data_IF_260209482742
#
_entry.id   IF_260209482742
#
_cell.length_a   1.000
_cell.length_b   1.000
_cell.length_c   1.000
_cell.angle_alpha   90.00
_cell.angle_beta   90.00
_cell.angle_gamma   90.00
#
_symmetry.space_group_name_H-M   'P 1'
#
loop_
_entity.id
_entity.type
_entity.pdbx_description
1 polymer ?
#
# COMPACT_ATOMS: atom_id res chain seq x y z
N UNK A 1 -12.95 17.90 1.86
CA UNK A 1 -12.49 16.04 1.59
C UNK A 1 -14.12 15.71 2.55
N UNK A 2 -14.70 14.81 1.32
CA UNK A 2 -16.06 14.45 1.71
C UNK A 2 -15.40 13.11 1.95
N UNK A 3 -16.25 12.55 3.69
CA UNK A 3 -16.02 11.08 4.31
C UNK A 3 -16.85 9.89 3.39
N UNK A 4 -16.10 8.78 2.88
CA UNK A 4 -16.60 7.79 2.83
C UNK A 4 -18.90 7.24 3.79
N UNK A 5 -19.09 6.72 2.47
CA UNK A 5 -20.46 6.48 3.43
C UNK A 5 -19.69 5.48 3.94
N UNK A 6 -20.64 4.96 5.85
CA UNK A 6 -20.13 4.37 6.88
C UNK A 6 -19.74 2.87 5.99
N UNK A 7 -20.60 2.03 5.48
CA UNK A 7 -20.83 0.73 4.83
C UNK A 7 -19.56 0.80 4.03
N UNK A 8 -19.05 1.48 3.33
CA UNK A 8 -18.02 1.19 2.99
C UNK A 8 -16.97 1.31 2.95
N UNK A 9 -16.85 1.90 4.18
CA UNK A 9 -15.67 2.30 4.73
C UNK A 9 -15.16 1.15 5.71
N UNK A 10 -16.34 0.48 6.30
CA UNK A 10 -16.45 -0.44 7.10
C UNK A 10 -16.06 -2.03 6.21
N UNK A 11 -15.93 -2.27 4.72
CA UNK A 11 -15.84 -2.90 3.99
C UNK A 11 -13.85 -2.76 3.53
N UNK A 12 -13.24 -1.69 3.71
CA UNK A 12 -12.03 -1.68 3.98
C UNK A 12 -11.25 -1.70 5.27
N UNK A 13 -12.14 -1.56 6.07
CA UNK A 13 -11.66 -1.26 7.53
C UNK A 13 -11.65 -3.14 7.56
N UNK A 14 -12.64 -4.06 7.57
CA UNK A 14 -12.96 -5.49 7.82
C UNK A 14 -11.93 -5.75 7.15
N UNK A 15 -11.10 -5.42 5.38
CA UNK A 15 -9.37 -5.68 5.22
C UNK A 15 -8.99 -5.83 6.22
N UNK A 16 -8.36 -4.47 6.40
CA UNK A 16 -7.53 -4.51 7.69
C UNK A 16 -7.70 -5.49 8.88
N UNK A 17 -8.70 -4.93 9.23
CA UNK A 17 -8.95 -6.13 10.93
C UNK A 17 -8.60 -7.71 10.52
N UNK A 18 -9.07 -8.46 9.40
CA UNK A 18 -8.74 -9.85 8.86
C UNK A 18 -6.79 -9.56 9.02
N UNK A 19 -6.59 -9.07 8.51
CA UNK A 19 -5.28 -9.21 8.16
C UNK A 19 -4.42 -8.52 9.60
N UNK A 20 -4.80 -8.18 10.66
CA UNK A 20 -4.43 -7.82 12.32
C UNK A 20 -4.09 -6.50 12.41
N UNK A 21 -4.40 -5.16 11.00
CA UNK A 21 -4.21 -4.36 10.69
C UNK A 21 -5.41 -3.30 11.30
N UNK A 22 -6.05 -3.69 12.22
CA UNK A 22 -7.81 -2.85 12.81
C UNK A 22 -7.08 -1.73 13.36
N UNK A 23 -6.15 -1.05 13.74
CA UNK A 23 -5.74 0.18 14.14
C UNK A 23 -5.42 1.24 13.41
N UNK A 24 -5.47 0.43 12.14
CA UNK A 24 -4.82 1.31 10.76
C UNK A 24 -5.77 2.55 10.26
N UNK A 25 -5.30 3.71 10.34
CA UNK A 25 -6.73 4.71 9.32
C UNK A 25 -6.70 4.85 8.01
N UNK A 26 -7.85 4.87 7.93
CA UNK A 26 -8.25 4.92 6.22
C UNK A 26 -8.44 6.47 5.52
N UNK A 27 -8.04 6.98 4.67
CA UNK A 27 -7.63 7.81 4.27
C UNK A 27 -8.61 8.08 2.86
N UNK A 28 -9.74 7.73 2.43
CA UNK A 28 -10.39 8.08 1.03
C UNK A 28 -11.37 9.16 0.91
N UNK A 29 -10.80 9.96 0.17
CA UNK A 29 -12.18 10.90 -0.41
C UNK A 29 -13.37 10.25 -1.06
N UNK A 30 -14.33 10.22 -0.64
CA UNK A 30 -15.73 9.84 -1.46
C UNK A 30 -15.70 10.15 -2.79
N UNK A 31 -15.42 11.46 -3.08
CA UNK A 31 -15.96 11.81 -4.71
C UNK A 31 -14.58 11.50 -5.10
N UNK A 32 -13.17 11.35 -4.98
CA UNK A 32 -12.17 10.93 -5.81
C UNK A 32 -12.82 8.96 -6.12
N UNK A 33 -12.81 8.99 -5.03
CA UNK A 33 -13.05 6.98 -5.28
C UNK A 33 -14.36 6.64 -6.24
N UNK A 34 -15.75 7.42 -6.16
CA UNK A 34 -16.19 7.57 -7.29
C UNK A 34 -16.10 8.09 -8.70
N UNK A 35 -15.04 9.31 -8.70
CA UNK A 35 -14.13 9.40 -10.00
C UNK A 35 -13.33 8.20 -10.22
N UNK A 36 -12.66 7.82 -9.77
CA UNK A 36 -11.04 7.00 -9.75
C UNK A 36 -12.35 5.67 -10.52
N UNK A 37 -13.14 5.40 -9.76
CA UNK A 37 -14.30 3.89 -10.28
C UNK A 37 -15.05 4.25 -11.07
N UNK A 38 -15.07 5.42 -12.01
CA UNK A 38 -15.76 5.75 -12.79
C UNK A 38 -15.01 5.56 -14.30
N UNK A 39 -13.43 5.46 -13.87
CA UNK A 39 -12.62 5.26 -15.32
C UNK A 39 -13.04 3.96 -15.63
N UNK A 40 -12.77 4.14 -17.22
CA UNK A 40 -13.38 2.98 -18.14
C UNK A 40 -11.95 2.36 -18.34
N UNK A 41 -11.51 1.57 -17.58
CA UNK A 41 -10.27 0.08 -17.63
C UNK A 41 -10.84 -0.82 -16.75
N UNK A 42 -12.42 -1.18 -16.37
CA UNK A 42 -12.49 -2.02 -15.22
C UNK A 42 -12.12 -3.75 -15.17
N UNK A 43 -11.15 -4.05 -14.62
CA UNK A 43 -11.15 -5.54 -13.71
C UNK A 43 -11.10 -4.88 -12.66
N UNK A 44 -10.29 -4.32 -11.70
CA UNK A 44 -10.43 -4.43 -10.53
C UNK A 44 -11.10 -3.00 -9.81
N UNK A 45 -11.87 -3.60 -8.76
CA UNK A 45 -12.57 -2.17 -7.96
C UNK A 45 -11.85 -2.15 -6.76
N UNK A 46 -11.95 -0.82 -6.52
CA UNK A 46 -10.94 -0.24 -5.55
C UNK A 46 -10.80 -0.95 -4.11
N UNK A 47 -12.30 -2.49 -3.75
CA UNK A 47 -11.98 -2.78 -2.96
C UNK A 47 -11.17 -3.98 -2.99
N UNK A 48 -11.29 -4.77 -4.26
CA UNK A 48 -10.83 -6.24 -4.90
C UNK A 48 -9.03 -5.41 -4.65
N UNK A 49 -8.97 -4.08 -5.27
CA UNK A 49 -7.44 -3.61 -5.69
C UNK A 49 -6.96 -3.58 -3.71
N UNK A 50 -7.39 -2.86 -3.18
CA UNK A 50 -7.24 -2.59 -1.91
C UNK A 50 -7.05 -4.46 -1.41
N UNK A 51 -7.24 -5.01 -1.17
CA UNK A 51 -7.59 -6.91 -0.91
C UNK A 51 -6.10 -7.34 -1.36
N UNK A 52 -5.92 -6.39 -2.83
CA UNK A 52 -4.39 -7.50 -3.24
C UNK A 52 -3.52 -6.19 -2.87
N UNK A 53 -3.55 -5.03 -2.24
CA UNK A 53 -2.42 -3.88 -2.21
C UNK A 53 -1.64 -4.38 -0.65
N UNK A 54 -2.75 -4.64 0.47
CA UNK A 54 -2.55 -4.44 1.38
C UNK A 54 -1.60 -5.97 1.71
N UNK A 55 -1.68 -7.11 1.63
CA UNK A 55 -1.06 -8.37 1.68
C UNK A 55 0.42 -8.20 0.84
N UNK A 56 0.49 -7.62 -0.69
CA UNK A 56 1.60 -7.41 -0.84
C UNK A 56 3.41 -7.10 -0.28
N UNK A 57 2.17 -5.80 0.68
CA UNK A 57 3.47 -5.32 1.29
C UNK A 57 4.23 -6.33 2.22
N UNK A 58 4.22 -7.55 2.46
CA UNK A 58 4.84 -8.24 2.89
C UNK A 58 4.87 -9.97 2.07
N UNK A 59 4.18 -9.96 1.12
CA UNK A 59 4.05 -11.40 0.41
C UNK A 59 5.22 -11.04 -1.16
N UNK A 60 5.82 -11.52 -1.05
CA UNK A 60 7.19 -11.63 -1.97
C UNK A 60 6.07 -12.21 -2.99
N UNK A 61 5.68 -13.16 -3.53
CA UNK A 61 5.07 -13.56 -4.22
C UNK A 61 3.66 -12.69 -4.82
N UNK A 62 3.38 -11.26 -4.60
CA UNK A 62 2.45 -10.97 -4.86
C UNK A 62 3.56 -9.93 -5.26
N UNK A 63 4.95 -9.69 -4.94
CA UNK A 63 5.54 -8.95 -5.77
C UNK A 63 5.95 -9.02 -6.99
N UNK A 64 5.34 -9.53 -7.88
CA UNK A 64 5.88 -9.84 -9.15
C UNK A 64 6.23 -9.42 -10.20
N UNK A 65 6.52 -7.41 -9.69
CA UNK A 65 6.79 -6.91 -11.15
C UNK A 65 8.29 -6.08 -10.79
N UNK A 66 8.47 -6.55 -9.64
CA UNK A 66 9.54 -5.15 -9.20
C UNK A 66 10.69 -5.49 -8.87
N UNK A 67 11.37 -5.34 -9.96
CA UNK A 67 13.27 -5.24 -9.13
C UNK A 67 13.41 -4.20 -8.73
N UNK A 68 12.34 -2.94 -8.11
CA UNK A 68 13.84 -2.56 -7.04
C UNK A 68 13.89 -3.31 -5.99
N UNK A 69 14.80 -2.49 -5.40
CA UNK A 69 15.61 -3.06 -3.99
C UNK A 69 14.65 -2.08 -2.72
N UNK A 70 14.16 -1.97 -2.83
CA UNK A 70 12.95 -0.89 -2.22
C UNK A 70 11.65 -1.29 -1.11
N UNK A 71 11.56 -2.34 -1.73
CA UNK A 71 10.34 -3.42 -0.94
C UNK A 71 10.44 -3.71 0.24
N UNK A 72 9.27 -3.32 1.28
CA UNK A 72 9.34 -4.13 2.76
C UNK A 72 10.43 -5.42 2.91
N UNK A 73 10.09 -6.10 2.18
CA UNK A 73 10.50 -7.81 1.89
C UNK A 73 11.84 -7.28 1.74
N UNK A 74 12.29 -6.85 0.65
CA UNK A 74 13.92 -6.97 0.20
C UNK A 74 14.62 -6.34 1.33
N UNK A 75 14.24 -4.87 1.84
CA UNK A 75 14.69 -3.99 2.89
C UNK A 75 14.78 -5.23 4.07
N UNK A 76 13.75 -5.69 4.97
CA UNK A 76 14.00 -6.46 5.96
C UNK A 76 15.11 -7.38 5.71
N UNK A 77 14.87 -8.37 4.46
CA UNK A 77 15.73 -9.21 4.04
C UNK A 77 17.48 -8.78 4.12
N UNK A 78 17.71 -7.48 3.73
CA UNK A 78 18.81 -6.97 3.88
C UNK A 78 19.28 -6.47 5.13
N UNK A 79 18.48 -5.89 5.79
CA UNK A 79 18.96 -6.00 7.33
C UNK A 79 18.41 -6.31 7.85
N UNK A 80 18.38 -7.84 8.43
CA UNK A 80 18.01 -8.66 9.46
C UNK A 80 17.64 -8.65 10.84
N UNK A 81 19.29 -8.13 11.10
CA UNK A 81 19.25 -7.67 12.42
C UNK A 81 18.11 -6.72 13.28
N UNK A 82 18.63 -5.70 12.03
CA UNK A 82 17.30 -4.54 12.62
C UNK A 82 16.05 -4.88 12.70
N UNK A 83 16.10 -6.10 12.41
CA UNK A 83 14.21 -6.40 12.92
C UNK A 83 14.20 -7.73 13.93
N UNK A 84 15.38 -7.84 14.92
CA UNK A 84 15.59 -8.81 15.51
C UNK A 84 15.72 -10.40 14.71
N UNK A 85 15.75 -10.44 13.55
CA UNK A 85 16.36 -12.07 12.94
C UNK A 85 17.79 -11.96 12.77
N UNK A 86 17.45 -13.59 12.42
CA UNK A 86 18.89 -14.19 12.49
C UNK A 86 19.70 -13.51 10.71
N UNK A 87 20.69 -13.87 10.49
CA UNK A 87 21.26 -13.88 9.03
C UNK A 87 20.98 -13.88 8.13
N UNK A 88 20.05 -15.14 8.17
CA UNK A 88 19.22 -16.08 6.47
C UNK A 88 17.97 -16.11 7.52
N UNK A 89 17.12 -14.70 7.13
CA UNK A 89 16.11 -15.64 7.35
C UNK A 89 15.48 -16.06 6.84
N UNK A 90 14.22 -17.11 7.01
CA UNK A 90 13.08 -17.49 6.20
C UNK A 90 11.81 -16.95 5.42
N UNK A 91 11.77 -16.92 4.51
CA UNK A 91 10.50 -15.82 3.86
C UNK A 91 9.43 -15.86 4.92
N UNK A 92 9.17 -16.82 5.61
CA UNK A 92 8.13 -16.55 6.69
C UNK A 92 8.45 -15.88 8.19
N UNK A 93 9.88 -15.74 8.34
CA UNK A 93 10.37 -14.96 9.23
C UNK A 93 9.95 -13.49 9.21
N UNK A 94 10.78 -13.35 7.72
CA UNK A 94 10.52 -11.90 7.31
C UNK A 94 9.08 -11.38 6.94
N UNK A 95 8.37 -12.12 6.62
CA UNK A 95 6.47 -11.56 6.34
C UNK A 95 6.33 -11.35 7.94
N UNK A 96 6.59 -12.41 8.94
CA UNK A 96 5.91 -12.01 10.02
C UNK A 96 6.78 -10.72 10.62
N UNK A 97 8.15 -10.46 10.05
CA UNK A 97 8.92 -9.30 11.07
C UNK A 97 8.37 -8.04 10.25
N UNK A 98 7.36 -8.09 9.28
CA UNK A 98 6.68 -6.89 8.90
C UNK A 98 5.58 -6.72 9.16
N UNK A 99 4.62 -7.63 9.38
CA UNK A 99 3.13 -7.96 9.96
C UNK A 99 3.32 -7.26 11.53
N UNK A 100 4.24 -7.48 11.77
CA UNK A 100 4.57 -7.09 13.20
C UNK A 100 4.89 -5.70 13.72
N UNK A 101 5.87 -5.30 12.28
CA UNK A 101 6.33 -4.11 12.36
C UNK A 101 4.79 -3.14 12.03
N UNK A 102 3.82 -3.32 11.30
CA UNK A 102 3.05 -2.59 10.76
C UNK A 102 1.67 -2.94 11.89
N UNK A 103 1.57 -4.13 12.89
CA UNK A 103 1.12 -3.65 13.71
C UNK A 103 1.51 -3.30 14.99
N UNK A 104 2.61 -3.14 14.89
CA UNK A 104 3.14 -1.73 16.37
C UNK A 104 2.92 -0.89 15.59
N UNK A 105 3.09 -0.13 14.42
CA UNK A 105 3.03 1.34 13.88
C UNK A 105 1.67 1.70 14.50
N UNK A 106 1.51 2.41 15.72
CA UNK A 106 0.46 3.09 15.87
C UNK A 106 -0.53 4.35 15.06
N UNK A 107 0.63 5.12 14.19
CA UNK A 107 0.06 5.74 13.30
C UNK A 107 0.25 5.23 11.72
N UNK A 108 0.27 4.40 11.89
CA UNK A 108 0.12 3.41 10.32
C UNK A 108 -1.42 3.77 9.82
N UNK A 109 -0.87 4.02 8.65
CA UNK A 109 -2.03 5.15 7.67
C UNK A 109 -2.53 4.52 6.66
N UNK A 110 -3.13 3.82 5.56
CA UNK A 110 -3.47 3.46 4.14
C UNK A 110 -4.19 5.23 3.65
N UNK A 111 -3.82 6.02 2.76
CA UNK A 111 -4.42 6.50 2.46
C UNK A 111 -4.60 6.76 0.19
N UNK A 112 -5.46 6.77 -0.07
CA UNK A 112 -5.93 6.28 -1.26
C UNK A 112 -5.65 7.51 -2.03
N UNK A 113 -4.77 7.57 -2.99
CA UNK A 113 -4.07 9.09 -3.49
C UNK A 113 -4.63 9.77 -4.93
N UNK A 114 -5.35 10.95 -4.76
CA UNK A 114 -5.99 11.80 -6.00
C UNK A 114 -5.23 12.42 -6.54
N UNK A 115 -5.53 12.68 -8.42
CA UNK A 115 -4.76 13.53 -9.10
C UNK A 115 -5.47 15.11 -8.93
N UNK A 116 -6.30 15.67 -7.91
CA UNK A 116 -7.12 16.59 -8.35
C UNK A 116 -6.13 17.42 -7.37
N UNK A 117 -5.27 18.54 -8.50
CA UNK A 117 -4.87 20.13 -8.08
C UNK A 117 -3.45 19.70 -7.58
N UNK A 118 -2.94 21.06 -7.96
CA UNK A 118 -1.22 21.72 -7.48
C UNK A 118 -1.57 22.01 -6.06
N UNK A 119 -2.59 21.94 -5.19
CA UNK A 119 -2.22 22.00 -4.10
C UNK A 119 -2.05 20.48 -3.27
N UNK A 120 -1.84 19.52 -3.36
CA UNK A 120 -1.78 18.72 -2.53
C UNK A 120 -0.17 18.16 -2.38
N UNK A 121 0.54 18.46 -2.11
CA UNK A 121 1.61 18.86 -1.54
C UNK A 121 2.10 17.14 -1.64
N UNK A 122 1.32 16.57 -0.97
CA UNK A 122 1.65 14.99 -0.84
C UNK A 122 1.72 14.56 -2.13
N UNK A 123 0.96 14.35 -3.07
CA UNK A 123 0.85 13.90 -4.23
C UNK A 123 2.09 14.74 -5.32
N UNK A 124 2.07 15.91 -5.17
CA UNK A 124 3.66 16.80 -5.44
C UNK A 124 5.21 16.50 -5.29
N UNK A 125 5.37 15.93 -4.20
CA UNK A 125 6.32 15.33 -3.57
C UNK A 125 6.55 14.09 -4.56
N UNK A 126 5.97 13.01 -4.18
CA UNK A 126 6.45 11.80 -5.15
C UNK A 126 5.50 11.31 -5.77
N UNK A 127 5.61 11.37 -7.32
CA UNK A 127 4.56 10.54 -7.97
C UNK A 127 5.55 9.29 -8.77
N UNK A 128 4.48 8.16 -8.95
CA UNK A 128 5.24 7.38 -9.57
C UNK A 128 6.36 7.42 -10.59
N UNK A 129 6.76 6.63 -10.55
CA UNK A 129 8.38 7.24 -11.29
C UNK A 129 8.36 6.53 -12.79
N UNK A 130 7.74 5.40 -12.51
CA UNK A 130 8.00 4.60 -13.63
C UNK A 130 6.70 4.82 -14.85
N UNK A 131 6.20 5.91 -15.36
CA UNK A 131 5.06 6.03 -16.00
C UNK A 131 4.11 5.59 -15.90
N UNK A 132 3.35 5.09 -14.26
CA UNK A 132 2.16 4.64 -13.75
C UNK A 132 1.24 6.32 -13.40
N UNK A 133 0.29 5.61 -14.43
CA UNK A 133 -1.07 6.48 -14.17
C UNK A 133 -2.03 6.36 -13.67
N UNK A 134 -2.17 7.38 -12.55
CA UNK A 134 -3.81 6.96 -11.96
C UNK A 134 -4.61 6.29 -12.59
N UNK A 135 -4.68 6.55 -13.99
CA UNK A 135 -5.99 5.86 -15.16
C UNK A 135 -5.63 4.00 -15.21
N UNK A 136 -4.53 3.86 -14.90
CA UNK A 136 -3.92 2.68 -15.56
C UNK A 136 -3.78 1.87 -13.69
N UNK A 137 -3.55 2.58 -12.57
CA UNK A 137 -3.17 1.60 -11.47
C UNK A 137 -4.14 2.18 -10.29
N UNK A 138 -4.20 1.47 -8.89
CA UNK A 138 -4.99 1.95 -7.65
C UNK A 138 -3.69 1.98 -7.28
N UNK A 139 -3.65 3.31 -6.69
CA UNK A 139 -2.15 3.63 -6.09
C UNK A 139 -2.59 4.32 -4.30
N UNK A 140 -2.13 3.50 -3.26
CA UNK A 140 -2.27 4.13 -2.32
C UNK A 140 -0.98 4.59 -1.24
N UNK A 141 -1.04 5.31 -0.85
CA UNK A 141 0.18 5.55 0.32
C UNK A 141 -0.01 5.22 1.71
N UNK A 142 1.13 3.95 2.11
CA UNK A 142 1.26 3.55 3.34
C UNK A 142 1.88 4.17 3.96
N UNK A 143 1.23 5.21 5.35
CA UNK A 143 3.05 5.85 6.07
C UNK A 143 2.41 5.29 7.34
N UNK A 144 3.88 5.48 8.47
CA UNK A 144 3.85 5.07 9.58
C UNK A 144 5.31 5.06 9.85
N UNK A 145 5.59 5.42 11.69
CA UNK A 145 6.66 5.70 12.24
C UNK A 145 7.43 4.83 12.02
N UNK A 146 7.39 3.25 12.13
CA UNK A 146 8.14 2.18 11.92
C UNK A 146 7.98 1.38 10.46
N UNK A 147 7.98 2.40 9.41
CA UNK A 147 8.26 1.54 8.17
C UNK A 147 9.60 2.35 7.90
N UNK A 148 10.73 1.68 7.29
CA UNK A 148 12.09 1.47 7.10
C UNK A 148 12.43 2.79 6.39
N UNK A 149 11.66 3.08 5.39
CA UNK A 149 11.94 4.21 4.05
C UNK A 149 11.16 5.27 4.31
N UNK A 150 10.56 5.41 5.35
CA UNK A 150 8.88 6.13 5.52
C UNK A 150 7.81 5.90 4.80
N UNK A 151 7.38 6.57 4.27
CA UNK A 151 5.94 6.42 3.08
C UNK A 151 6.36 5.16 1.91
N UNK A 152 5.44 4.56 2.36
CA UNK A 152 5.51 3.65 0.93
C UNK A 152 4.36 3.71 -0.16
N UNK A 153 4.95 3.76 -1.18
CA UNK A 153 3.52 3.52 -2.35
C UNK A 153 3.38 2.01 -2.34
N UNK A 154 1.96 2.18 -2.26
CA UNK A 154 1.51 0.68 -3.32
C UNK A 154 0.71 0.34 -4.06
N UNK A 155 1.06 -0.30 -5.20
CA UNK A 155 0.18 0.16 -6.53
C UNK A 155 -0.35 -1.57 -6.94
N UNK A 156 -1.48 -1.45 -7.41
CA UNK A 156 -1.67 -2.31 -8.81
C UNK A 156 -2.49 -2.06 -9.53
N UNK A 157 -1.89 -2.61 -10.69
CA UNK A 157 -3.13 -2.55 -12.12
C UNK A 157 -4.27 -2.87 -12.01
N UNK A 158 -4.84 -1.68 -12.34
CA UNK A 158 -6.57 -2.06 -12.55
C UNK A 158 -6.44 -3.20 -13.32
N UNK A 159 -6.18 -3.72 -14.08
CA UNK A 159 -5.98 -5.10 -15.26
C UNK A 159 -6.22 -5.96 -14.74
N UNK A 160 -4.94 -5.88 -13.47
CA UNK A 160 -4.37 -6.93 -13.28
C UNK A 160 -3.49 -8.05 -13.81
N UNK A 161 -2.38 -6.62 -15.09
CA UNK A 161 -1.85 -7.96 -16.13
C UNK A 161 -0.42 -7.72 -15.24
N UNK A 162 -0.28 -6.66 -14.30
CA UNK A 162 0.87 -7.08 -13.69
C UNK A 162 0.80 -6.71 -12.08
N UNK A 163 1.42 -7.96 -11.15
CA UNK A 163 0.77 -7.78 -9.93
C UNK A 163 0.92 -6.44 -8.95
N UNK A 164 0.80 -6.89 -7.75
CA UNK A 164 0.79 -5.72 -6.89
C UNK A 164 2.02 -5.48 -6.62
N UNK A 165 2.52 -4.33 -6.54
CA UNK A 165 3.98 -3.70 -6.37
C UNK A 165 4.24 -2.62 -5.04
N UNK A 166 5.10 -2.21 -4.84
CA UNK A 166 5.24 -1.27 -3.31
C UNK A 166 6.55 -1.07 -3.91
N UNK A 167 6.94 0.68 -3.27
CA UNK A 167 8.40 0.73 -2.73
C UNK A 167 8.42 2.13 -1.93
N UNK A 168 9.75 2.43 -1.08
CA UNK A 168 9.75 3.19 -0.04
C UNK A 168 10.41 4.16 -1.09
N UNK A 169 10.25 5.71 -0.38
CA UNK A 169 11.17 6.74 -1.28
C UNK A 169 12.22 7.17 0.32
N UNK A 170 13.57 7.11 -0.24
CA UNK A 170 14.75 7.58 0.73
C UNK A 170 14.93 9.26 0.95
#
# INVERSE_FOLDING_TARGET
MKQLPEHRRLEFQRILENLGLGHASLYIDADELDRQEAIDTNVLTSLQAFELIVPSLWDPAMDAADNSDDTLYKVVRSYPSAFGLDDEPSTEQVRSAIITMLRDSADLTFSLVYLADDDNEAAHLYWPEYGETLQDYWVWLVRGSELPHGPTWALIDRQQTDGAYHYGYW
#
